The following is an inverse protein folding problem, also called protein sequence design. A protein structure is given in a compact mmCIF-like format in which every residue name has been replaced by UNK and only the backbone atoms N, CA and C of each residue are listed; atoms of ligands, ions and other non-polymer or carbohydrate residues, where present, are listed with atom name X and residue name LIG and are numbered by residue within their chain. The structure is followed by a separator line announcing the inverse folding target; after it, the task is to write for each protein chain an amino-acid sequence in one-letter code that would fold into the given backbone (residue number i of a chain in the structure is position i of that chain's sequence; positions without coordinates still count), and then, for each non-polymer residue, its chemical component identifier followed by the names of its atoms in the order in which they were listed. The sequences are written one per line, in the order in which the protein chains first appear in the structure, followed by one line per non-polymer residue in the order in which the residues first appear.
data_IF_180542009097
#
_entry.id   IF_180542009097
#
_cell.length_a   1.000
_cell.length_b   1.000
_cell.length_c   1.000
_cell.angle_alpha   90.00
_cell.angle_beta   90.00
_cell.angle_gamma   90.00
#
_symmetry.space_group_name_H-M   'P 1'
#
loop_
_entity.id
_entity.type
_entity.pdbx_description
1 polymer ?
#
# COMPACT_ATOMS: atom_id res chain seq x y z
N UNK A 1 2.47 11.30 -10.83
CA UNK A 1 1.95 12.03 -9.61
C UNK A 1 2.90 10.82 -8.27
N UNK A 2 2.37 11.43 -6.96
CA UNK A 2 3.15 10.92 -5.98
C UNK A 2 2.07 10.54 -4.98
N UNK A 3 2.45 9.23 -4.50
CA UNK A 3 0.95 8.89 -3.25
C UNK A 3 1.88 7.59 -2.03
N UNK A 4 2.34 8.01 -0.73
CA UNK A 4 3.22 7.93 -0.05
C UNK A 4 2.65 8.26 1.36
N UNK A 5 3.36 8.02 2.08
CA UNK A 5 2.88 7.73 3.79
C UNK A 5 4.07 7.54 4.42
N UNK A 6 4.20 8.18 5.67
CA UNK A 6 5.23 8.51 6.37
C UNK A 6 6.08 6.80 7.22
N UNK A 7 4.70 5.96 7.06
CA UNK A 7 5.21 4.76 7.05
C UNK A 7 5.58 3.42 6.86
N UNK A 8 5.81 4.13 5.31
CA UNK A 8 6.69 3.43 4.48
C UNK A 8 6.20 3.74 2.82
N UNK A 9 5.81 3.00 2.31
CA UNK A 9 5.29 3.00 0.62
C UNK A 9 5.15 4.45 0.36
N UNK A 10 5.70 4.21 -0.94
CA UNK A 10 5.46 5.50 -1.48
C UNK A 10 5.88 5.01 -3.33
N UNK A 11 4.54 5.47 -3.91
CA UNK A 11 4.51 5.02 -5.19
C UNK A 11 4.53 6.52 -6.32
N UNK A 12 5.08 5.91 -7.19
CA UNK A 12 5.18 7.38 -8.80
C UNK A 12 4.69 6.79 -9.79
N UNK A 13 3.95 7.68 -10.47
CA UNK A 13 4.13 7.51 -12.09
C UNK A 13 5.31 7.46 -12.57
N UNK A 14 6.09 6.82 -13.54
CA UNK A 14 7.07 6.98 -13.72
C UNK A 14 7.39 8.41 -15.17
N UNK A 15 8.64 9.16 -15.33
CA UNK A 15 8.92 9.83 -16.05
C UNK A 15 8.49 9.55 -17.22
N UNK A 16 8.71 8.51 -17.50
CA UNK A 16 8.76 7.76 -18.94
C UNK A 16 7.01 7.16 -19.20
N UNK A 17 6.04 6.99 -17.97
CA UNK A 17 4.82 6.36 -18.28
C UNK A 17 4.17 7.53 -19.49
N UNK A 18 3.35 7.01 -20.17
CA UNK A 18 2.39 7.19 -20.93
C UNK A 18 1.20 8.17 -20.28
N UNK A 19 1.25 9.45 -20.82
CA UNK A 19 0.21 10.27 -20.52
C UNK A 19 -0.98 10.07 -19.24
N UNK A 20 -1.91 9.30 -20.01
CA UNK A 20 -2.94 8.30 -19.57
C UNK A 20 -2.79 7.48 -18.28
N UNK A 21 -1.45 7.47 -17.75
CA UNK A 21 -1.09 6.83 -16.38
C UNK A 21 -0.48 7.66 -15.75
N UNK A 22 0.25 8.66 -16.11
CA UNK A 22 0.79 10.18 -15.15
C UNK A 22 -1.18 10.49 -14.63
N UNK A 23 -1.94 10.64 -15.87
CA UNK A 23 -2.85 11.63 -15.63
C UNK A 23 -4.39 11.11 -14.51
N UNK A 24 -4.49 9.19 -14.64
CA UNK A 24 -5.31 9.04 -13.62
C UNK A 24 -5.01 7.87 -12.71
N UNK A 25 -3.43 7.73 -13.03
CA UNK A 25 -3.08 6.52 -11.73
C UNK A 25 -2.51 7.01 -10.87
N UNK A 26 -2.09 6.64 -9.36
CA UNK A 26 -1.11 7.26 -8.54
C UNK A 26 0.03 6.45 -8.30
N UNK A 27 0.37 6.35 -9.58
CA UNK A 27 1.50 4.96 -9.72
C UNK A 27 1.74 3.74 -9.11
N UNK A 28 2.85 3.45 -9.09
CA UNK A 28 3.51 1.70 -8.78
C UNK A 28 4.61 1.45 -7.84
N UNK A 29 4.57 1.08 -6.94
CA UNK A 29 5.58 0.93 -5.71
C UNK A 29 7.26 1.19 -6.55
N UNK A 30 8.20 2.31 -5.65
CA UNK A 30 9.42 2.31 -6.05
C UNK A 30 10.17 1.27 -6.16
N UNK A 31 10.03 0.80 -4.95
CA UNK A 31 11.20 -0.98 -4.98
C UNK A 31 10.04 -1.89 -5.10
N UNK A 32 11.09 -3.09 -5.92
CA UNK A 32 10.61 -4.47 -5.78
C UNK A 32 10.76 -5.28 -5.36
N UNK A 33 10.73 -4.56 -3.89
CA UNK A 33 10.81 -5.63 -2.31
C UNK A 33 9.28 -5.04 -1.81
N UNK A 34 9.04 -4.37 -2.31
CA UNK A 34 7.43 -3.31 -1.68
C UNK A 34 6.50 -5.00 -2.08
N UNK A 35 5.85 -5.17 -1.44
CA UNK A 35 4.41 -6.33 -1.29
C UNK A 35 3.44 -4.85 -0.88
N UNK A 36 2.53 -5.41 -2.14
CA UNK A 36 1.23 -4.69 -1.76
C UNK A 36 -0.19 -5.57 -2.22
N UNK A 37 -1.33 -5.95 -1.11
CA UNK A 37 -2.36 -6.44 -1.54
C UNK A 37 -3.29 -5.23 -1.28
N UNK A 38 -4.54 -5.72 -2.17
CA UNK A 38 -6.05 -5.13 -1.66
C UNK A 38 -6.94 -6.07 -1.29
N UNK A 39 -7.24 -5.99 -0.39
CA UNK A 39 -7.76 -6.82 0.64
C UNK A 39 -9.82 -6.32 1.03
N UNK A 40 -10.47 -7.22 1.14
CA UNK A 40 -11.65 -7.19 1.79
C UNK A 40 -11.73 -6.81 3.34
N UNK A 41 -12.81 -6.80 4.20
CA UNK A 41 -13.15 -6.40 5.60
C UNK A 41 -12.57 -7.65 6.27
N UNK A 42 -12.16 -8.26 5.85
CA UNK A 42 -12.22 -9.86 5.97
C UNK A 42 -10.13 -10.00 5.92
N UNK A 43 -9.76 -9.19 5.75
CA UNK A 43 -8.21 -9.53 4.93
C UNK A 43 -7.94 -10.12 4.03
N UNK A 44 -9.21 -10.70 2.98
CA UNK A 44 -8.70 -11.64 1.92
C UNK A 44 -8.36 -11.04 0.57
N UNK A 45 -7.77 -10.92 -0.35
CA UNK A 45 -7.37 -10.68 -1.60
C UNK A 45 -8.77 -10.55 -2.39
N UNK A 46 -9.03 -9.48 -2.78
CA UNK A 46 -9.92 -9.02 -3.57
C UNK A 46 -9.44 -9.69 -5.42
N UNK A 47 -10.69 -9.72 -5.68
CA UNK A 47 -10.07 -9.58 -7.42
C UNK A 47 -9.54 -9.08 -8.06
N UNK A 48 -8.58 -8.99 -9.32
CA UNK A 48 -7.79 -7.57 -9.96
C UNK A 48 -8.46 -7.15 -10.59
N UNK A 49 -8.49 -6.08 -10.52
CA UNK A 49 -9.74 -4.73 -10.69
C UNK A 49 -10.50 -4.32 -9.60
N UNK A 50 -10.40 -5.07 -8.34
CA UNK A 50 -11.56 -4.36 -7.82
C UNK A 50 -11.07 -3.66 -6.24
N UNK A 51 -12.09 -3.17 -6.01
CA UNK A 51 -11.30 -1.67 -5.33
C UNK A 51 -11.89 -2.36 -3.83
N UNK A 52 -10.46 -2.09 -2.82
CA UNK A 52 -10.44 -2.93 -1.55
C UNK A 52 -9.24 -1.73 -0.65
N UNK A 53 -9.10 -2.37 0.19
CA UNK A 53 -8.55 -2.34 1.47
C UNK A 53 -6.45 -2.39 1.39
N UNK A 54 -5.75 -1.11 1.10
CA UNK A 54 -4.29 -1.53 0.74
C UNK A 54 -3.43 -1.75 1.81
N UNK A 55 -2.66 -3.14 1.96
CA UNK A 55 -1.71 -3.33 2.76
C UNK A 55 -0.68 -3.86 1.99
N UNK A 56 0.42 -2.93 2.93
CA UNK A 56 1.62 -2.66 2.27
C UNK A 56 3.02 -3.63 3.23
N UNK A 57 4.47 -3.74 3.00
CA UNK A 57 5.31 -4.31 3.33
C UNK A 57 6.41 -4.14 2.68
N UNK A 58 7.48 -4.04 3.03
CA UNK A 58 8.70 -3.75 2.19
C UNK A 58 10.15 -3.28 3.54
N UNK A 59 11.09 -2.76 2.26
CA UNK A 59 12.46 -2.65 3.26
C UNK A 59 12.56 -1.59 4.22
N UNK A 60 11.15 -0.64 3.57
CA UNK A 60 11.49 1.22 4.05
C UNK A 60 9.55 1.08 4.84
N UNK A 61 9.23 0.18 4.78
CA UNK A 61 7.61 0.00 5.52
C UNK A 61 8.04 -0.65 6.96
N UNK A 62 7.65 0.52 8.04
CA UNK A 62 8.12 0.27 9.31
C UNK A 62 7.17 -0.99 9.66
N UNK A 63 7.28 -1.97 10.74
CA UNK A 63 6.80 -2.91 11.08
C UNK A 63 6.12 -2.71 12.70
N UNK A 64 5.72 -0.99 13.14
CA UNK A 64 5.25 -1.06 14.67
C UNK A 64 5.57 0.57 15.13
N UNK A 65 4.44 1.47 15.31
CA UNK A 65 4.91 2.44 15.62
C UNK A 65 5.37 2.22 17.23
N UNK A 66 6.10 3.86 17.57
CA UNK A 66 6.58 3.87 18.59
C UNK A 66 6.06 3.55 19.88
N UNK A 67 5.97 3.20 20.98
CA UNK A 67 5.82 2.80 22.31
C UNK A 67 3.49 2.88 22.03
N UNK A 68 2.96 1.91 21.38
CA UNK A 68 1.82 2.12 20.84
C UNK A 68 1.32 0.67 20.37
N UNK A 69 1.35 -0.13 21.57
CA UNK A 69 1.09 -1.32 20.98
C UNK A 69 -0.21 -1.72 20.62
N UNK A 70 -1.53 -1.02 21.36
CA UNK A 70 -2.80 -1.37 21.12
C UNK A 70 -2.99 -0.49 19.75
N UNK A 71 -2.59 0.13 19.31
CA UNK A 71 -2.47 0.60 17.77
C UNK A 71 -1.66 -0.25 16.73
N UNK A 72 -0.43 -0.69 16.82
CA UNK A 72 0.15 -1.61 16.69
C UNK A 72 -0.65 -3.29 15.96
N UNK A 73 -1.14 -3.47 17.13
CA UNK A 73 -1.92 -4.76 16.96
C UNK A 73 -3.17 -4.37 15.71
N UNK A 74 -3.77 -3.42 15.95
CA UNK A 74 -4.87 -3.48 14.86
C UNK A 74 -4.02 -2.97 13.37
N UNK A 75 -2.89 -1.84 13.01
CA UNK A 75 -2.74 -1.63 12.45
C UNK A 75 -1.77 -2.51 11.50
N UNK A 76 -1.14 -3.56 12.15
CA UNK A 76 -0.35 -4.55 11.86
C UNK A 76 -0.94 -5.90 11.51
N UNK A 77 -1.04 -6.52 10.45
CA UNK A 77 -1.24 -8.30 10.21
C UNK A 77 -0.07 -9.08 11.45
N UNK A 78 -0.19 -10.09 11.48
CA UNK A 78 0.85 -11.32 12.12
C UNK A 78 1.41 -11.64 11.07
N UNK A 79 1.56 -11.36 9.41
CA UNK A 79 2.64 -11.43 9.06
C UNK A 79 3.06 -9.97 8.60
N UNK A 80 2.66 -9.38 9.22
CA UNK A 80 3.87 -7.66 9.01
C UNK A 80 3.00 -7.01 7.98
N UNK A 81 2.28 -7.07 7.65
CA UNK A 81 1.93 -6.13 6.47
C UNK A 81 0.97 -5.02 7.47
N UNK A 82 1.28 -3.26 6.81
CA UNK A 82 1.12 -2.73 7.38
C UNK A 82 -0.50 -2.26 6.54
N UNK A 83 -1.67 -1.65 7.40
CA UNK A 83 -3.04 -1.40 7.13
C UNK A 83 -2.91 0.20 6.51
N UNK A 84 -3.36 0.65 5.58
CA UNK A 84 -2.71 2.22 5.11
C UNK A 84 -3.61 2.39 5.70
N UNK A 85 -5.41 2.27 5.62
CA UNK A 85 -6.83 2.69 5.85
C UNK A 85 -6.74 3.20 4.25
N UNK A 86 -6.26 3.28 2.80
CA UNK A 86 -6.56 3.63 2.28
C UNK A 86 -7.37 2.66 1.47
N UNK A 87 -8.22 3.09 0.79
CA UNK A 87 -9.28 2.16 -0.42
C UNK A 87 -8.59 2.43 -1.97
N UNK A 88 -8.24 1.41 -2.52
CA UNK A 88 -7.25 1.39 -3.93
C UNK A 88 -8.11 0.52 -4.71
N UNK A 89 -7.14 0.18 -6.04
CA UNK A 89 -7.59 -0.81 -6.88
C UNK A 89 -6.54 -0.47 -7.89
N UNK A 90 -5.77 -1.99 -7.89
CA UNK A 90 -5.18 -2.50 -9.39
C UNK A 90 -5.41 -2.58 -10.43
N UNK A 91 -4.88 -1.81 -11.24
CA UNK A 91 -5.39 -1.76 -12.68
C UNK A 91 -4.15 -3.08 -13.11
#
# INVERSE_FOLDING_TARGET
QVFGMAEGLVNYTRLDDPEEIIIHTQGRPMSALDEVRVVDENDNDVQPGEVGSLLTRGPYTIRGYYKAEEHNARSFTKDGFYRTGDLVKLN
#
